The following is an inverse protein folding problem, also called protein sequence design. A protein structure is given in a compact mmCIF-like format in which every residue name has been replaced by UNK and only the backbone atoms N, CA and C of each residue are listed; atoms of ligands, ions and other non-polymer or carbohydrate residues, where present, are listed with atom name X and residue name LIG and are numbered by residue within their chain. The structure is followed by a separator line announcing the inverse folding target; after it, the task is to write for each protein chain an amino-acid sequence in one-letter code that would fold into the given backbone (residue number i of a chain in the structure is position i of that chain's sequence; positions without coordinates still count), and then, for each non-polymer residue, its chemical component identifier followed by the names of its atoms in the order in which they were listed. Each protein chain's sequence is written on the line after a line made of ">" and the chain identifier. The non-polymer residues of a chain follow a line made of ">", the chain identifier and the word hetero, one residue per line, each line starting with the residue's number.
data_IF_079702646073
#
_entry.id   IF_079702646073
#
_cell.length_a   1.000
_cell.length_b   1.000
_cell.length_c   1.000
_cell.angle_alpha   90.00
_cell.angle_beta   90.00
_cell.angle_gamma   90.00
#
_symmetry.space_group_name_H-M   'P 1'
#
loop_
_entity.id
_entity.type
_entity.pdbx_description
1 polymer ?
#
# COMPACT_ATOMS: atom_id res chain seq x y z
N UNK A 1 -29.34 -2.74 -1.95
CA UNK A 1 -28.55 -1.38 -0.94
C UNK A 1 -27.71 -1.79 -0.13
N UNK A 2 -27.98 -2.78 0.64
CA UNK A 2 -27.11 -3.40 1.47
C UNK A 2 -25.71 -4.03 1.08
N UNK A 3 -25.62 -4.27 -0.36
CA UNK A 3 -24.08 -4.59 -0.77
C UNK A 3 -23.34 -3.38 -0.89
N UNK A 4 -23.94 -2.49 -1.47
CA UNK A 4 -23.32 -1.18 -1.63
C UNK A 4 -22.81 -0.20 -0.31
N UNK A 5 -23.51 -0.09 0.68
CA UNK A 5 -22.93 0.32 1.85
C UNK A 5 -22.25 -0.38 2.34
N UNK A 6 -21.92 -2.06 2.19
CA UNK A 6 -20.84 -2.68 2.84
C UNK A 6 -19.38 -2.50 2.06
N UNK A 7 -19.63 -2.15 0.49
CA UNK A 7 -18.57 -2.11 -0.31
C UNK A 7 -17.77 -0.53 0.38
N UNK A 8 -18.39 0.51 0.98
CA UNK A 8 -18.23 1.40 0.92
C UNK A 8 -17.56 1.69 2.44
N UNK A 9 -17.90 0.64 3.17
CA UNK A 9 -17.41 0.73 4.70
C UNK A 9 -15.85 -0.39 4.30
N UNK A 10 -15.97 -1.36 3.37
CA UNK A 10 -14.61 -2.50 2.97
C UNK A 10 -13.65 -1.31 2.37
N UNK A 11 -13.96 -0.21 1.44
CA UNK A 11 -13.08 0.50 0.78
C UNK A 11 -11.99 1.13 2.10
N UNK A 12 -12.99 1.89 3.10
CA UNK A 12 -12.14 2.07 3.80
C UNK A 12 -10.85 1.71 4.50
N UNK A 13 -11.44 0.66 4.75
CA UNK A 13 -10.52 -0.77 5.64
C UNK A 13 -9.53 -0.91 4.70
N UNK A 14 -9.78 -1.05 2.84
CA UNK A 14 -9.16 -1.13 1.81
C UNK A 14 -7.67 -0.11 1.48
N UNK A 15 -8.31 0.94 2.16
CA UNK A 15 -7.41 1.79 2.07
C UNK A 15 -6.26 1.91 3.25
N UNK A 16 -6.78 1.39 4.15
CA UNK A 16 -5.67 1.36 5.44
C UNK A 16 -5.22 0.55 5.13
N UNK A 17 -5.13 -0.79 4.64
CA UNK A 17 -4.31 -1.87 4.52
C UNK A 17 -3.47 -1.96 3.26
N UNK A 18 -3.93 -1.26 2.35
CA UNK A 18 -2.50 -0.63 1.42
C UNK A 18 -1.91 0.26 1.86
N UNK A 19 -2.42 0.62 2.90
CA UNK A 19 -1.12 1.96 3.87
C UNK A 19 -0.68 0.92 4.12
N UNK A 20 -1.27 0.10 4.93
CA UNK A 20 -0.13 -0.55 5.85
C UNK A 20 0.69 -1.67 4.78
N UNK A 21 0.21 -1.97 3.67
CA UNK A 21 1.44 -2.83 2.73
C UNK A 21 2.56 -1.96 2.74
N UNK A 22 2.72 -0.78 1.98
CA UNK A 22 3.35 0.29 1.59
C UNK A 22 3.86 0.89 3.38
N UNK A 23 4.89 0.40 4.06
CA UNK A 23 5.16 0.79 5.41
C UNK A 23 5.53 2.19 5.79
N UNK A 24 5.95 2.92 4.41
CA UNK A 24 6.35 4.26 4.85
C UNK A 24 4.79 5.48 4.35
N UNK A 25 3.52 4.85 3.92
CA UNK A 25 2.42 5.16 4.22
C UNK A 25 1.44 4.98 5.39
N UNK A 26 2.31 3.86 6.22
CA UNK A 26 1.46 3.54 7.49
C UNK A 26 1.55 5.03 8.59
N UNK A 27 0.24 4.69 9.53
CA UNK A 27 0.67 6.03 10.54
C UNK A 27 1.27 4.91 11.58
N UNK A 28 0.87 3.70 11.62
CA UNK A 28 1.03 3.40 12.61
C UNK A 28 1.87 1.75 12.67
N UNK A 29 2.43 1.56 11.72
CA UNK A 29 3.58 0.42 11.37
C UNK A 29 4.72 0.62 11.08
N UNK A 30 5.68 0.26 11.89
CA UNK A 30 6.98 0.51 11.91
C UNK A 30 7.63 -0.58 11.05
N UNK A 31 8.70 -0.08 10.47
CA UNK A 31 9.80 -1.16 9.96
C UNK A 31 10.30 -2.21 11.01
N UNK A 32 9.98 -3.39 10.65
CA UNK A 32 10.68 -4.39 11.94
C UNK A 32 12.26 -4.25 12.47
N UNK A 33 12.85 -4.18 13.38
CA UNK A 33 14.20 -3.84 13.42
C UNK A 33 14.54 -5.27 14.59
N UNK A 34 13.98 -6.03 14.91
CA UNK A 34 13.97 -7.20 15.52
C UNK A 34 13.49 -8.52 14.84
N UNK A 35 13.64 -9.84 15.41
CA UNK A 35 13.13 -10.70 14.75
C UNK A 35 11.66 -10.99 15.84
N UNK A 36 10.92 -10.87 16.59
CA UNK A 36 9.98 -10.97 16.77
C UNK A 36 9.09 -9.53 16.49
N UNK A 37 9.33 -8.31 16.37
CA UNK A 37 8.73 -7.06 14.83
C UNK A 37 8.91 -7.73 13.68
N UNK A 38 9.71 -9.00 13.26
CA UNK A 38 9.45 -9.39 11.86
C UNK A 38 8.77 -10.55 11.72
N UNK A 39 8.68 -11.26 12.61
CA UNK A 39 7.80 -12.41 12.77
C UNK A 39 6.12 -11.92 12.91
N UNK A 40 5.92 -10.98 13.58
CA UNK A 40 4.49 -10.05 13.74
C UNK A 40 4.62 -9.47 12.11
N UNK A 41 5.38 -8.96 11.66
CA UNK A 41 5.10 -7.88 10.06
C UNK A 41 5.13 -8.88 9.35
N UNK A 42 5.30 -10.28 9.42
CA UNK A 42 5.65 -11.86 8.43
C UNK A 42 3.94 -11.85 8.34
N UNK A 43 2.98 -12.32 9.04
CA UNK A 43 1.60 -12.80 9.81
C UNK A 43 0.73 -11.48 9.61
N UNK A 44 0.77 -10.23 9.72
CA UNK A 44 0.05 -9.28 9.22
C UNK A 44 0.06 -9.24 7.81
N UNK A 45 1.15 -8.98 7.11
CA UNK A 45 1.59 -9.23 5.95
C UNK A 45 0.50 -9.96 4.83
N UNK A 46 0.35 -10.80 5.43
CA UNK A 46 -0.24 -12.30 4.64
C UNK A 46 -1.28 -11.95 4.95
N UNK A 47 -2.04 -11.49 6.23
CA UNK A 47 -3.62 -11.17 6.40
C UNK A 47 -4.03 -10.08 5.46
N UNK A 48 -3.15 -9.03 5.43
CA UNK A 48 -3.26 -7.86 4.33
C UNK A 48 -3.75 -8.33 3.18
N UNK A 49 -2.53 -9.09 2.19
CA UNK A 49 -3.03 -9.39 1.41
C UNK A 49 -4.29 -10.01 1.03
N UNK A 50 -4.74 -10.98 1.94
CA UNK A 50 -5.91 -11.64 2.23
C UNK A 50 -7.14 -11.31 2.10
N UNK A 51 -7.32 -10.18 3.07
CA UNK A 51 -8.24 -8.93 3.24
C UNK A 51 -8.43 -8.00 1.46
N UNK A 52 -7.07 -7.50 1.03
CA UNK A 52 -7.20 -6.73 0.20
C UNK A 52 -7.61 -7.75 -1.78
N UNK A 53 -7.31 -9.03 -1.54
CA UNK A 53 -7.69 -9.97 -2.64
C UNK A 53 -9.32 -10.12 -2.23
N UNK A 54 -9.96 -10.08 -1.19
CA UNK A 54 -11.23 -10.55 -0.93
C UNK A 54 -11.89 -9.11 -0.92
N UNK A 55 -11.18 -8.30 -0.53
CA UNK A 55 -11.73 -6.97 -1.39
C UNK A 55 -11.97 -6.50 -2.83
N UNK A 56 -10.77 -7.02 -3.68
CA UNK A 56 -11.04 -6.82 -4.87
C UNK A 56 -12.23 -7.62 -5.42
N UNK A 57 -12.07 -9.11 -5.02
CA UNK A 57 -13.29 -9.85 -5.21
C UNK A 57 -14.56 -9.23 -5.58
N UNK A 58 -14.81 -8.64 -4.24
CA UNK A 58 -16.43 -8.60 -3.37
C UNK A 58 -16.82 -7.23 -4.11
N UNK A 59 -15.96 -6.24 -4.19
CA UNK A 59 -16.09 -4.84 -4.04
C UNK A 59 -15.88 -4.12 -6.23
N UNK A 60 -15.00 -4.71 -6.36
CA UNK A 60 -14.21 -3.79 -7.72
C UNK A 60 -14.81 -4.85 -8.49
N UNK A 61 -14.89 -3.62 -9.95
CA UNK A 61 -15.47 -3.95 -10.97
C UNK A 61 -13.97 -4.95 -12.13
N UNK A 62 -14.09 -5.81 -13.06
CA UNK A 62 -12.69 -6.34 -13.19
C UNK A 62 -11.84 -5.71 -13.72
N UNK A 63 -11.95 -4.09 -14.53
CA UNK A 63 -10.90 -3.08 -14.86
C UNK A 63 -10.00 -2.99 -13.73
N UNK A 64 -11.28 -2.61 -12.51
CA UNK A 64 -10.42 -2.09 -11.20
C UNK A 64 -9.39 -3.41 -10.16
N UNK A 65 -10.21 -4.62 -10.45
CA UNK A 65 -10.11 -5.06 -9.50
C UNK A 65 -8.29 -5.91 -10.25
N UNK A 66 -8.06 -5.94 -11.96
CA UNK A 66 -6.92 -6.01 -12.36
C UNK A 66 -5.91 -5.08 -11.88
N UNK A 67 -6.18 -4.30 -11.81
CA UNK A 67 -5.02 -2.79 -11.71
C UNK A 67 -4.87 -2.63 -9.90
N UNK A 68 -5.78 -3.17 -9.08
CA UNK A 68 -5.49 -3.06 -7.81
C UNK A 68 -4.68 -4.53 -7.62
N UNK A 69 -5.04 -6.09 -8.25
CA UNK A 69 -4.05 -6.89 -8.01
C UNK A 69 -2.57 -6.86 -8.54
N UNK A 70 -2.33 -5.82 -10.03
CA UNK A 70 -0.98 -5.38 -10.37
C UNK A 70 -0.10 -4.63 -9.21
N UNK A 71 -1.35 -3.62 -8.64
CA UNK A 71 -0.04 -2.93 -8.01
C UNK A 71 -0.17 -3.95 -6.50
N UNK A 72 -0.75 -4.50 -5.93
CA UNK A 72 -0.49 -5.41 -4.65
C UNK A 72 -0.03 -6.23 -4.47
N UNK A 73 0.21 -7.19 -6.27
CA UNK A 73 1.50 -8.40 -6.53
C UNK A 73 2.37 -7.75 -6.22
N UNK A 74 3.54 -6.58 -6.90
CA UNK A 74 4.72 -6.78 -5.88
C UNK A 74 4.92 -6.53 -4.83
N UNK A 75 4.42 -5.92 -4.18
CA UNK A 75 4.48 -5.45 -2.96
C UNK A 75 4.37 -6.94 -2.20
N UNK A 76 3.63 -7.37 -2.17
CA UNK A 76 2.99 -8.84 -1.77
C UNK A 76 3.65 -10.13 -1.89
N UNK A 77 4.69 -10.28 -3.66
CA UNK A 77 5.92 -10.63 -3.50
C UNK A 77 6.79 -10.60 -3.07
N UNK A 78 7.08 -9.23 -3.03
CA UNK A 78 8.71 -9.00 -1.92
C UNK A 78 8.58 -9.04 -1.20
N UNK A 79 7.24 -8.89 0.44
CA UNK A 79 6.87 -9.16 1.48
C UNK A 79 7.61 -10.49 1.90
N UNK A 80 6.86 -11.19 0.83
CA UNK A 80 6.91 -13.06 1.44
C UNK A 80 8.23 -13.49 0.78
N UNK A 81 8.84 -12.88 -0.48
CA UNK A 81 10.22 -12.69 0.01
C UNK A 81 11.38 -13.12 0.57
N UNK A 82 10.81 -11.93 1.43
CA UNK A 82 11.44 -11.45 2.50
C UNK A 82 11.08 -12.04 3.60
N UNK A 83 10.11 -12.72 3.74
CA UNK A 83 9.12 -13.04 5.43
C UNK A 83 9.91 -14.82 5.02
N UNK A 84 10.19 -15.31 3.78
CA UNK A 84 10.56 -16.51 3.50
C UNK A 84 12.31 -16.69 4.10
N UNK A 85 12.90 -15.59 3.82
CA UNK A 85 14.71 -15.81 3.07
C UNK A 85 14.82 -15.48 4.64
N UNK A 86 15.85 -16.29 5.68
CA UNK A 86 16.38 -15.41 6.50
C UNK A 86 17.18 -14.25 6.67
N UNK A 87 18.10 -15.04 5.07
CA UNK A 87 18.86 -13.66 4.92
C UNK A 87 18.13 -12.50 4.46
N UNK A 88 16.93 -12.47 3.70
CA UNK A 88 16.51 -11.35 3.34
C UNK A 88 15.32 -10.52 4.61
N UNK A 89 15.24 -11.42 5.42
CA UNK A 89 14.63 -10.96 6.85
C UNK A 89 15.77 -10.14 8.27
N UNK A 90 16.76 -10.81 8.19
CA UNK A 90 17.96 -10.08 8.45
C UNK A 90 18.57 -8.25 7.69
N UNK A 91 18.26 -8.72 6.53
CA UNK A 91 18.61 -7.78 5.63
C UNK A 91 17.61 -6.52 5.71
N UNK A 92 16.52 -6.73 5.81
CA UNK A 92 14.95 -6.07 6.27
C UNK A 92 15.32 -5.15 7.02
N UNK A 93 15.69 -6.22 8.40
CA UNK A 93 16.18 -5.95 9.77
C UNK A 93 16.74 -4.89 9.89
N UNK A 94 17.95 -4.88 9.51
CA UNK A 94 19.06 -3.85 9.18
C UNK A 94 18.67 -2.59 8.94
N UNK A 95 17.88 -2.51 7.80
CA UNK A 95 17.63 -1.32 7.53
C UNK A 95 16.53 -1.10 8.34
N UNK A 96 15.62 -1.59 8.85
CA UNK A 96 14.24 -1.16 9.88
C UNK A 96 14.51 0.47 10.06
N UNK A 97 16.21 0.56 11.39
CA UNK A 97 15.82 1.77 11.65
C UNK A 97 15.99 3.03 10.79
N UNK A 98 16.74 3.33 9.09
CA UNK A 98 16.69 3.75 8.44
C UNK A 98 15.49 4.14 8.06
N UNK A 99 14.38 3.38 7.69
CA UNK A 99 13.15 3.02 7.05
C UNK A 99 12.34 3.88 8.18
N UNK A 100 12.33 3.21 9.61
CA UNK A 100 11.51 4.17 10.64
C UNK A 100 11.97 5.86 10.76
N UNK A 101 13.65 6.00 10.41
CA UNK A 101 13.64 7.40 10.29
C UNK A 101 12.99 8.23 9.19
N UNK A 102 13.34 7.57 8.47
CA UNK A 102 12.74 8.51 7.37
C UNK A 102 11.29 8.69 6.47
N UNK A 103 10.48 7.54 7.70
CA UNK A 103 9.10 7.13 7.55
C UNK A 103 8.30 8.51 7.02
N UNK A 104 8.28 9.73 8.37
CA UNK A 104 7.96 10.77 8.34
C UNK A 104 7.88 11.62 7.15
N UNK A 105 9.33 12.02 6.40
CA UNK A 105 9.65 12.31 5.08
C UNK A 105 9.18 11.57 4.04
N UNK A 106 8.84 10.31 3.84
CA UNK A 106 8.21 9.51 2.99
C UNK A 106 6.84 9.45 3.09
N UNK A 107 6.15 9.54 4.35
CA UNK A 107 4.77 9.22 4.36
C UNK A 107 4.56 10.63 3.74
N UNK A 108 5.09 12.95 3.76
CA UNK A 108 4.84 13.20 3.50
C UNK A 108 4.43 13.55 1.95
N UNK A 109 5.88 12.60 1.11
CA UNK A 109 6.22 12.64 0.13
C UNK A 109 4.66 12.02 -0.39
N UNK A 110 4.61 10.67 -0.23
CA UNK A 110 4.09 9.80 -0.67
C UNK A 110 2.37 10.69 -0.35
N UNK A 111 1.45 11.39 0.36
CA UNK A 111 0.23 11.78 0.96
C UNK A 111 0.28 13.15 -0.32
N UNK A 112 1.31 13.73 -0.48
CA UNK A 112 1.59 14.93 -1.98
C UNK A 112 1.09 14.32 -3.05
N UNK A 113 2.23 12.86 -3.02
CA UNK A 113 1.72 12.66 -4.53
C UNK A 113 0.04 11.96 -4.97
N UNK A 114 0.12 11.77 -3.70
CA UNK A 114 -1.93 11.06 -4.00
C UNK A 114 -2.44 12.38 -4.52
N UNK A 115 -2.13 13.53 -3.35
CA UNK A 115 -3.27 14.75 -3.50
C UNK A 115 -3.02 15.40 -4.83
N UNK A 116 -1.64 15.24 -4.98
CA UNK A 116 -1.46 15.51 -6.47
C UNK A 116 -2.04 15.21 -7.72
N UNK A 117 -1.92 13.97 -7.84
CA UNK A 117 -2.47 12.69 -8.76
C UNK A 117 -4.13 13.19 -8.42
N UNK A 118 -4.26 13.02 -7.46
CA UNK A 118 -6.22 13.32 -7.29
C UNK A 118 -6.51 14.58 -8.13
N UNK A 119 -5.88 15.65 -7.52
CA UNK A 119 -5.82 17.12 -8.14
C UNK A 119 -5.98 17.15 -9.88
N UNK A 120 -4.97 16.57 -10.05
CA UNK A 120 -4.80 16.66 -11.48
C UNK A 120 -6.09 15.54 -12.28
N UNK A 121 -7.15 14.42 -11.76
CA UNK A 121 -8.25 14.08 -12.25
C UNK A 121 -9.17 15.42 -12.07
N UNK A 122 -9.48 15.83 -11.39
CA UNK A 122 -10.39 17.19 -10.98
C UNK A 122 -10.20 18.84 -12.31
N UNK A 123 -9.68 18.57 -12.76
CA UNK A 123 -8.74 19.67 -13.39
C UNK A 123 -9.88 19.40 -15.12
N UNK A 124 -10.49 20.48 -15.22
CA UNK A 124 -11.76 20.34 -16.76
C UNK A 124 -10.99 20.08 -17.87
N UNK A 125 -9.81 20.70 -17.93
CA UNK A 125 -8.95 20.73 -19.17
C UNK A 125 -8.16 19.18 -19.63
N UNK A 126 -8.89 18.75 -19.86
CA UNK A 126 -8.53 16.80 -20.19
C UNK A 126 -6.83 16.99 -21.17
N UNK A 127 -6.72 17.61 -21.75
CA UNK A 127 -5.45 17.72 -22.51
C UNK A 127 -4.09 17.90 -21.75
N UNK A 128 -4.29 18.41 -20.50
CA UNK A 128 -3.55 18.92 -19.24
C UNK A 128 -3.16 17.54 -18.27
N UNK A 129 -4.49 16.69 -18.44
CA UNK A 129 -3.96 15.16 -17.86
C UNK A 129 -3.15 14.66 -17.51
N UNK A 130 -2.45 14.52 -18.81
CA UNK A 130 -1.28 13.83 -18.98
C UNK A 130 -0.22 14.06 -18.67
N UNK A 131 -0.18 15.59 -19.13
CA UNK A 131 1.15 16.12 -19.11
C UNK A 131 1.89 16.34 -17.55
N UNK A 132 0.30 17.14 -16.82
CA UNK A 132 0.60 17.13 -14.89
C UNK A 132 1.09 15.73 -14.78
N UNK A 133 0.60 14.72 -14.85
CA UNK A 133 0.23 13.17 -14.11
C UNK A 133 1.74 12.78 -14.20
N UNK A 134 2.66 13.36 -15.82
CA UNK A 134 3.86 13.08 -15.50
C UNK A 134 4.93 13.67 -14.70
N UNK A 135 4.21 15.13 -14.29
CA UNK A 135 5.17 15.99 -13.66
C UNK A 135 4.64 16.15 -12.26
N UNK A 136 4.01 15.48 -11.65
CA UNK A 136 3.99 15.07 -10.43
C UNK A 136 4.77 14.12 -9.90
N UNK A 137 5.44 13.51 -10.29
CA UNK A 137 6.49 12.63 -9.33
C UNK A 137 7.67 13.72 -9.10
#
# INVERSE_FOLDING_TARGET
>A
MAQKYRCDREETNADLRIKEMFLFAADQQDFPTNEVQMKAFCKDSKRRDTEMKTYAEKCLNSNTKSVTNLLTYSVSKNTANTCKSRRRSQDFQRVGACGNAARKGARKCWNNWIDTTYTITRISNHKLKIPLSCWSV
#
